data_IF_060457117399
#
_entry.id   IF_060457117399
#
_cell.length_a   1.000
_cell.length_b   1.000
_cell.length_c   1.000
_cell.angle_alpha   90.00
_cell.angle_beta   90.00
_cell.angle_gamma   90.00
#
_symmetry.space_group_name_H-M   'P 1'
#
loop_
_entity.id
_entity.type
_entity.pdbx_description
1 polymer ?
#
# COMPACT_ATOMS: atom_id res chain seq x y z
N UNK A 1 -11.59 -3.30 12.01
CA UNK A 1 -10.34 -2.05 12.51
C UNK A 1 -8.90 -2.87 12.84
N UNK A 2 -9.17 -4.47 13.65
CA UNK A 2 -8.49 -5.71 13.92
C UNK A 2 -7.85 -6.46 12.76
N UNK A 3 -7.99 -6.86 11.53
CA UNK A 3 -7.26 -6.71 10.18
C UNK A 3 -6.53 -5.88 9.50
N UNK A 4 -6.99 -4.61 9.51
CA UNK A 4 -6.21 -3.49 9.49
C UNK A 4 -4.22 -3.34 10.08
N UNK A 5 -4.95 -3.53 11.41
CA UNK A 5 -4.00 -4.00 12.64
C UNK A 5 -3.04 -4.91 12.53
N UNK A 6 -3.82 -6.30 12.07
CA UNK A 6 -2.86 -7.40 11.34
C UNK A 6 -1.90 -7.50 10.47
N UNK A 7 -2.89 -6.48 9.54
CA UNK A 7 -1.86 -6.03 7.92
C UNK A 7 -0.97 -5.40 8.60
N UNK A 8 -0.69 -4.52 9.34
CA UNK A 8 0.56 -3.81 9.93
C UNK A 8 1.55 -4.76 10.39
N UNK A 9 1.30 -4.95 11.55
CA UNK A 9 1.59 -6.27 11.94
C UNK A 9 2.78 -7.35 11.21
N UNK A 10 1.82 -8.22 9.99
CA UNK A 10 2.35 -8.57 9.23
C UNK A 10 3.35 -7.86 8.13
N UNK A 11 3.28 -6.76 7.58
CA UNK A 11 4.15 -5.92 7.32
C UNK A 11 5.72 -5.45 7.84
N UNK A 12 5.16 -5.39 9.32
CA UNK A 12 6.13 -5.01 9.73
C UNK A 12 7.66 -6.22 10.10
N UNK A 13 7.30 -7.10 9.44
CA UNK A 13 7.71 -8.91 9.63
C UNK A 13 8.98 -8.39 8.20
N UNK A 14 8.41 -8.11 7.65
CA UNK A 14 8.95 -7.61 6.11
C UNK A 14 10.38 -6.66 6.05
N UNK A 15 10.11 -5.61 7.18
CA UNK A 15 11.44 -4.85 7.75
C UNK A 15 12.09 -5.21 8.64
N UNK A 16 11.96 -6.23 9.35
CA UNK A 16 12.31 -7.27 10.72
C UNK A 16 13.46 -7.85 10.11
N UNK A 17 12.55 -8.75 8.82
CA UNK A 17 13.54 -9.60 8.27
C UNK A 17 13.12 -9.76 6.59
N UNK A 18 14.20 -8.61 6.28
CA UNK A 18 14.00 -7.94 4.57
C UNK A 18 14.85 -9.30 3.83
N UNK A 19 14.00 -9.24 2.52
CA UNK A 19 14.51 -10.64 1.81
C UNK A 19 15.46 -9.82 0.70
N UNK A 20 16.00 -10.31 -0.39
CA UNK A 20 16.89 -9.66 -1.35
C UNK A 20 15.99 -8.62 -2.55
N UNK A 21 16.36 -7.36 -2.80
CA UNK A 21 15.39 -6.32 -2.70
C UNK A 21 15.10 -6.91 -4.63
N UNK A 22 14.03 -6.73 -4.95
CA UNK A 22 13.62 -6.90 -6.39
C UNK A 22 14.15 -5.77 -7.45
N UNK A 23 14.21 -6.43 -8.83
CA UNK A 23 15.02 -5.11 -9.68
C UNK A 23 14.29 -3.59 -9.73
N UNK A 24 12.94 -4.10 -9.69
CA UNK A 24 12.31 -2.60 -9.88
C UNK A 24 12.72 -1.69 -8.13
N UNK A 25 13.43 -2.36 -7.08
CA UNK A 25 13.33 -1.81 -5.95
C UNK A 25 14.66 -0.99 -6.59
N UNK A 26 15.56 -1.09 -7.23
CA UNK A 26 16.93 0.03 -7.56
C UNK A 26 16.48 1.08 -7.98
N UNK A 27 15.91 0.91 -8.75
CA UNK A 27 15.16 2.56 -9.89
C UNK A 27 14.16 3.27 -8.88
N UNK A 28 13.40 2.83 -7.84
CA UNK A 28 12.96 3.53 -7.26
C UNK A 28 13.40 3.91 -6.34
N UNK A 29 14.30 3.33 -5.27
CA UNK A 29 15.59 4.03 -4.01
C UNK A 29 16.32 4.81 -5.01
N UNK A 30 17.19 4.29 -6.09
CA UNK A 30 17.73 5.75 -6.74
C UNK A 30 17.29 7.27 -7.13
N UNK A 31 15.93 6.66 -7.67
CA UNK A 31 14.81 7.56 -8.16
C UNK A 31 14.71 8.73 -7.28
N UNK A 32 14.69 8.20 -5.79
CA UNK A 32 14.51 8.76 -4.62
C UNK A 32 15.76 9.78 -4.23
N UNK A 33 17.08 9.10 -4.06
CA UNK A 33 17.74 9.78 -4.11
C UNK A 33 18.51 10.63 -4.93
N UNK A 34 18.17 10.79 -5.98
CA UNK A 34 18.17 11.77 -6.97
C UNK A 34 17.39 13.29 -6.72
N UNK A 35 16.41 12.60 -6.25
CA UNK A 35 14.78 13.40 -5.98
C UNK A 35 15.61 14.08 -3.97
N UNK A 36 16.17 13.78 -3.74
CA UNK A 36 16.74 14.37 -2.43
C UNK A 36 17.72 15.28 -2.51
N UNK A 37 18.41 14.94 -3.52
CA UNK A 37 20.10 15.35 -3.96
C UNK A 37 19.70 16.18 -4.89
N UNK A 38 18.85 16.64 -5.78
CA UNK A 38 18.93 18.00 -6.92
C UNK A 38 17.39 18.08 -7.04
N UNK A 39 16.33 17.54 -6.93
CA UNK A 39 15.36 17.86 -6.71
C UNK A 39 14.06 17.08 -7.73
N UNK A 40 12.83 17.62 -7.56
CA UNK A 40 11.45 16.92 -8.31
C UNK A 40 12.03 17.06 -9.51
N UNK A 41 12.77 17.67 -10.40
CA UNK A 41 12.80 17.87 -12.34
C UNK A 41 14.08 16.65 -12.65
N UNK A 42 15.15 16.83 -11.34
CA UNK A 42 16.11 15.36 -11.35
C UNK A 42 15.36 14.13 -11.48
N UNK A 43 14.39 13.84 -10.82
CA UNK A 43 13.68 12.45 -10.74
C UNK A 43 12.98 12.19 -11.91
N UNK A 44 12.38 12.95 -11.93
CA UNK A 44 11.48 12.97 -13.30
C UNK A 44 12.23 12.81 -14.44
N UNK A 45 13.15 13.55 -15.18
CA UNK A 45 14.10 13.02 -16.04
C UNK A 45 14.42 11.97 -16.01
N UNK A 46 15.23 10.86 -14.57
CA UNK A 46 15.98 9.74 -14.70
C UNK A 46 14.80 8.80 -14.83
N UNK A 47 13.73 8.93 -14.05
CA UNK A 47 12.38 7.98 -13.92
C UNK A 47 11.50 9.03 -14.41
N UNK A 48 10.28 8.60 -15.62
CA UNK A 48 9.27 9.08 -15.79
C UNK A 48 7.95 9.24 -14.98
N UNK A 49 8.10 8.00 -14.02
CA UNK A 49 6.93 8.00 -13.24
C UNK A 49 7.56 7.90 -11.58
N UNK A 50 8.30 8.96 -11.00
CA UNK A 50 9.15 8.62 -10.34
C UNK A 50 7.66 9.48 -8.61
N UNK A 51 6.47 9.32 -8.83
CA UNK A 51 6.07 9.91 -8.11
C UNK A 51 5.83 8.60 -6.62
N UNK A 52 5.81 7.00 -6.73
CA UNK A 52 6.05 6.00 -6.05
C UNK A 52 7.47 6.46 -4.92
N UNK A 53 8.75 7.25 -5.72
CA UNK A 53 9.92 7.29 -5.49
C UNK A 53 10.19 8.58 -4.16
N UNK A 54 9.42 9.78 -4.77
CA UNK A 54 9.44 10.74 -4.01
C UNK A 54 8.33 10.85 -3.03
N UNK A 55 7.21 9.84 -2.71
CA UNK A 55 7.00 9.40 -1.44
C UNK A 55 7.77 8.84 -0.68
N UNK A 56 8.89 7.67 -1.11
CA UNK A 56 9.94 7.17 0.00
C UNK A 56 10.78 8.26 0.21
N UNK A 57 10.75 9.20 -0.51
CA UNK A 57 11.71 10.23 0.19
C UNK A 57 11.52 11.13 1.06
N UNK A 58 10.12 11.33 0.65
CA UNK A 58 9.28 12.18 1.81
C UNK A 58 9.00 11.14 3.40
N UNK A 59 9.01 9.77 3.41
CA UNK A 59 9.22 9.33 4.27
C UNK A 59 10.43 8.75 5.16
N UNK A 60 11.59 9.19 4.16
CA UNK A 60 12.68 9.03 4.91
C UNK A 60 13.09 10.29 5.23
N UNK A 61 12.84 11.44 5.55
CA UNK A 61 13.02 12.83 6.02
C UNK A 61 12.01 12.58 7.54
N UNK A 62 11.87 11.10 7.72
CA UNK A 62 11.57 10.96 9.53
C UNK A 62 12.40 9.91 10.01
N UNK A 63 13.89 9.94 9.12
CA UNK A 63 14.81 9.05 9.98
C UNK A 63 15.47 8.05 9.35
N UNK A 64 14.03 7.47 8.30
CA UNK A 64 14.81 5.77 7.89
C UNK A 64 15.69 6.06 6.80
N UNK A 65 15.91 4.98 6.61
CA UNK A 65 16.87 4.66 5.57
C UNK A 65 15.64 4.18 4.35
N UNK A 66 15.63 4.76 3.35
CA UNK A 66 14.61 4.81 2.02
C UNK A 66 14.66 3.03 1.39
N UNK A 67 14.74 2.04 1.96
CA UNK A 67 14.36 1.00 1.97
C UNK A 67 13.46 1.09 2.91
N UNK A 68 13.60 1.58 4.17
CA UNK A 68 12.83 0.76 5.29
C UNK A 68 11.65 1.78 4.92
N UNK A 69 11.31 3.07 4.29
CA UNK A 69 10.51 4.05 3.74
C UNK A 69 10.16 3.41 2.97
N UNK A 70 10.59 2.98 1.73
CA UNK A 70 9.63 2.08 1.06
C UNK A 70 8.87 0.64 1.36
N UNK A 71 9.20 -0.19 2.54
CA UNK A 71 8.32 -1.10 3.30
C UNK A 71 7.57 -0.33 4.27
N UNK A 72 7.14 0.76 4.73
CA UNK A 72 6.52 1.71 5.65
C UNK A 72 5.38 2.25 4.45
N UNK A 73 5.46 2.23 3.40
CA UNK A 73 4.71 3.26 2.46
C UNK A 73 3.89 2.03 2.03
N UNK A 74 4.46 0.82 2.09
CA UNK A 74 3.88 -0.14 1.05
C UNK A 74 2.79 -0.36 2.28
N UNK A 75 3.39 -0.67 3.20
CA UNK A 75 2.50 -1.34 4.66
C UNK A 75 1.58 -0.39 4.65
N UNK A 76 1.53 0.82 4.78
CA UNK A 76 0.36 1.78 4.41
C UNK A 76 -0.69 1.53 3.32
N UNK A 77 -0.06 1.49 2.38
CA UNK A 77 -1.17 0.90 1.22
C UNK A 77 -2.08 -0.74 1.31
N UNK A 78 -1.71 -1.32 1.74
CA UNK A 78 -1.47 -2.78 1.81
C UNK A 78 -2.96 -2.49 3.63
N UNK A 79 -2.66 -1.66 4.47
CA UNK A 79 -3.60 -1.10 5.24
C UNK A 79 -5.19 -0.27 4.90
N UNK A 80 -4.50 0.29 3.73
CA UNK A 80 -5.79 0.70 3.08
C UNK A 80 -6.47 -0.43 2.11
N UNK A 81 -5.55 -1.02 1.93
CA UNK A 81 -6.08 -1.90 0.77
C UNK A 81 -7.28 -3.02 1.62
N UNK A 82 -6.45 -3.46 2.89
CA UNK A 82 -7.70 -4.18 3.66
C UNK A 82 -8.87 -3.63 4.07
N UNK A 83 -8.65 -2.19 4.40
CA UNK A 83 -9.56 -1.90 4.98
C UNK A 83 -10.65 -1.27 3.84
N UNK A 84 -10.22 -0.91 2.53
CA UNK A 84 -11.36 -0.81 1.63
C UNK A 84 -11.94 -1.90 0.96
N UNK A 85 -11.13 -3.41 1.13
CA UNK A 85 -11.66 -4.24 1.03
C UNK A 85 -12.92 -4.56 2.07
N UNK A 86 -12.41 -4.58 3.13
CA UNK A 86 -13.88 -5.01 4.81
C UNK A 86 -14.51 -4.24 4.17
N UNK A 87 -14.03 -2.43 3.83
CA UNK A 87 -15.69 -1.68 3.67
C UNK A 87 -16.29 -2.00 2.30
N UNK A 88 -16.26 -2.37 1.74
CA UNK A 88 -16.92 -2.72 0.48
C UNK A 88 -17.40 -4.00 1.08
N UNK A 89 -16.92 -5.29 1.55
CA UNK A 89 -17.46 -6.66 1.61
C UNK A 89 -18.72 -5.99 2.92
N UNK A 90 -18.32 -5.19 3.80
CA UNK A 90 -19.63 -4.38 5.22
C UNK A 90 -20.98 -3.83 4.15
N UNK A 91 -20.68 -3.09 2.96
CA UNK A 91 -21.30 -2.33 2.39
C UNK A 91 -22.47 -2.99 1.53
N UNK A 92 -22.16 -4.40 1.34
CA UNK A 92 -22.72 -6.07 0.31
C UNK A 92 -23.80 -6.43 2.02
N UNK A 93 -22.99 -6.36 2.81
CA UNK A 93 -23.35 -7.50 3.76
C UNK A 93 -22.95 -7.28 5.08
N UNK A 94 -22.97 -7.02 6.30
CA UNK A 94 -23.30 -6.40 7.69
C UNK A 94 -23.37 -7.57 8.36
N UNK A 95 -23.10 -8.91 7.82
CA UNK A 95 -22.68 -10.00 8.90
C UNK A 95 -21.09 -10.30 9.09
N UNK A 96 -21.54 -10.44 10.55
CA UNK A 96 -19.89 -10.43 11.48
C UNK A 96 -19.55 -11.82 10.63
N UNK A 97 -19.97 -12.81 10.36
CA UNK A 97 -19.35 -14.40 9.63
C UNK A 97 -18.85 -13.58 8.59
N UNK A 98 -19.45 -12.99 7.34
CA UNK A 98 -18.64 -12.45 6.28
C UNK A 98 -17.65 -11.77 6.39
N UNK A 99 -17.95 -11.08 7.42
CA UNK A 99 -16.12 -9.75 7.22
C UNK A 99 -15.36 -10.72 8.14
N UNK A 100 -15.62 -11.56 8.99
CA UNK A 100 -14.45 -12.42 9.51
C UNK A 100 -13.72 -13.22 8.24
N UNK A 101 -14.67 -13.61 7.17
CA UNK A 101 -14.52 -14.60 6.54
C UNK A 101 -13.52 -14.13 5.29
N UNK A 102 -13.93 -12.77 4.99
CA UNK A 102 -13.23 -11.74 4.08
C UNK A 102 -11.89 -11.10 4.99
N UNK A 103 -12.37 -10.80 6.02
CA UNK A 103 -10.59 -10.35 6.07
C UNK A 103 -9.46 -11.66 6.87
N UNK A 104 -10.23 -12.92 6.86
CA UNK A 104 -9.40 -14.41 6.63
C UNK A 104 -8.67 -14.23 5.04
N UNK A 105 -9.37 -14.33 4.43
CA UNK A 105 -9.21 -14.47 2.70
C UNK A 105 -8.10 -13.60 2.52
N UNK A 106 -8.22 -11.83 2.53
CA UNK A 106 -7.47 -10.84 2.35
C UNK A 106 -5.98 -11.11 2.85
N UNK A 107 -6.28 -11.25 4.55
CA UNK A 107 -4.61 -11.57 5.31
C UNK A 107 -4.12 -12.57 4.99
N UNK A 108 -4.41 -14.11 4.67
CA UNK A 108 -4.12 -15.39 3.98
C UNK A 108 -3.56 -15.41 3.21
N UNK A 109 -4.11 -14.36 1.66
CA UNK A 109 -3.95 -14.71 0.29
C UNK A 109 -2.53 -14.89 0.20
N UNK A 110 -1.69 -15.79 0.07
CA UNK A 110 -0.52 -15.69 -0.41
C UNK A 110 0.46 -14.97 -0.69
N UNK A 111 -0.30 -14.49 -2.57
CA UNK A 111 0.35 -13.51 -3.42
C UNK A 111 0.21 -12.29 -2.58
N UNK A 112 -0.24 -11.85 -2.16
CA UNK A 112 -0.40 -10.39 -1.67
C UNK A 112 0.54 -10.80 -0.33
N UNK A 113 0.70 -11.59 0.82
CA UNK A 113 1.91 -11.66 1.65
C UNK A 113 3.24 -11.72 0.90
N UNK A 114 3.00 -12.24 -0.21
CA UNK A 114 5.22 -12.81 -0.92
C UNK A 114 5.06 -11.41 -1.61
N UNK A 115 4.25 -10.22 -2.07
CA UNK A 115 4.77 -9.17 -2.36
C UNK A 115 5.18 -8.20 -1.16
N UNK A 116 4.71 -8.14 -0.20
CA UNK A 116 5.24 -7.26 1.04
C UNK A 116 6.81 -7.34 0.96
N UNK A 117 7.24 -8.39 0.71
CA UNK A 117 8.71 -8.36 0.45
C UNK A 117 8.98 -7.39 -0.48
N UNK A 118 8.14 -6.80 -1.53
CA UNK A 118 8.68 -6.44 -3.00
C UNK A 118 8.67 -4.94 -2.63
N UNK A 119 9.47 -4.13 -3.21
CA UNK A 119 9.47 -2.53 -3.30
C UNK A 119 8.62 -2.41 -4.69
N UNK A 120 7.41 -2.29 -4.84
CA UNK A 120 6.91 -2.17 -5.99
C UNK A 120 5.87 -1.38 -5.76
N UNK A 121 5.52 -0.36 -6.83
CA UNK A 121 4.08 0.71 -6.79
C UNK A 121 2.91 0.45 -6.92
N UNK A 122 2.55 -0.73 -7.86
CA UNK A 122 1.55 -1.51 -7.62
C UNK A 122 0.25 -2.11 -6.51
N UNK A 123 1.04 -2.28 -5.55
CA UNK A 123 0.41 -2.30 -4.13
C UNK A 123 -0.66 -0.97 -4.04
N UNK A 124 0.18 -0.09 -4.01
CA UNK A 124 0.08 1.67 -4.10
C UNK A 124 -1.92 1.89 -4.84
N UNK A 125 -1.35 1.33 -6.55
CA UNK A 125 -2.40 1.22 -7.37
C UNK A 125 -3.31 0.19 -6.61
N UNK A 126 -3.30 -0.78 -6.20
CA UNK A 126 -4.17 -1.83 -5.79
C UNK A 126 -5.01 -1.37 -4.87
N UNK A 127 -4.53 -0.80 -3.95
CA UNK A 127 -5.54 -0.21 -2.29
C UNK A 127 -5.92 1.26 -3.06
N UNK A 128 -5.31 2.15 -3.91
CA UNK A 128 -5.55 3.30 -4.30
C UNK A 128 -7.63 3.00 -5.20
N UNK A 129 -6.92 1.85 -6.28
CA UNK A 129 -8.40 1.46 -6.89
C UNK A 129 -9.63 0.98 -6.00
N UNK A 130 -9.69 0.07 -5.09
CA UNK A 130 -10.17 -0.14 -4.24
C UNK A 130 -11.14 0.67 -2.93
N UNK A 131 -10.09 1.59 -2.63
CA UNK A 131 -10.31 2.98 -1.87
C UNK A 131 -11.23 3.20 -2.85
N UNK A 132 -11.06 3.82 -3.98
CA UNK A 132 -12.24 4.90 -5.09
C UNK A 132 -13.10 4.12 -5.39
N UNK A 133 -13.31 2.81 -5.71
CA UNK A 133 -14.42 1.78 -5.71
C UNK A 133 -15.19 1.88 -4.51
N UNK A 134 -14.55 1.69 -3.24
CA UNK A 134 -15.56 1.90 -1.84
C UNK A 134 -16.14 3.24 -2.39
N UNK A 135 -15.81 4.54 -2.34
CA UNK A 135 -16.08 5.18 -2.67
C UNK A 135 -17.49 5.85 -3.20
N UNK A 136 -16.95 5.16 -4.55
CA UNK A 136 -18.14 4.79 -5.62
C UNK A 136 -19.47 4.72 -5.39
N UNK A 137 -19.41 3.13 -5.16
CA UNK A 137 -20.28 2.52 -3.90
C UNK A 137 -21.36 3.35 -2.93
N UNK A 138 -20.62 3.90 -1.68
CA UNK A 138 -21.24 4.85 -0.86
C UNK A 138 -21.49 6.00 -1.70
N UNK A 139 -21.03 6.74 -2.67
CA UNK A 139 -22.16 7.59 -3.36
C UNK A 139 -23.42 7.07 -3.73
N UNK A 140 -23.24 5.78 -5.17
CA UNK A 140 -24.51 5.65 -5.51
C UNK A 140 -25.53 5.12 -4.05
N UNK A 141 -24.94 4.49 -3.21
CA UNK A 141 -26.31 4.03 -2.18
C UNK A 141 -26.57 5.07 -1.56
N UNK A 142 -25.97 6.62 -1.24
CA UNK A 142 -26.56 7.25 -0.76
C UNK A 142 -27.46 8.12 -1.57
N UNK A 143 -27.44 7.97 -2.68
CA UNK A 143 -28.20 8.68 -4.09
C UNK A 143 -29.79 7.84 -4.00
N UNK A 144 -29.40 6.30 -3.75
CA UNK A 144 -30.73 5.64 -3.79
C UNK A 144 -31.72 5.53 -2.74
N UNK A 145 -31.14 6.29 -1.58
CA UNK A 145 -31.74 6.56 0.01
C UNK A 145 -32.86 8.11 -0.24
N UNK A 146 -32.36 9.09 -1.16
CA UNK A 146 -33.09 10.18 -1.47
C UNK A 146 -34.22 10.38 -2.73
#
# INVERSE_FOLDING_TARGET
MIAVILSVLISIITILFPDTPNDDAYVYIKTAEIFLAEGTIAAFQHYAWAGYSLLIAFVSQLGFSLFTSAFVINALFYALLVYSFLSIVKLIDDSPQVLILAALSVLLYPQLNEYRYLIIRDVGFWALSLFALWQLLLFGTNRAIV
#
